data_IF_936461415684
#
_entry.id   IF_936461415684
#
_cell.length_a   1.000
_cell.length_b   1.000
_cell.length_c   1.000
_cell.angle_alpha   90.00
_cell.angle_beta   90.00
_cell.angle_gamma   90.00
#
_symmetry.space_group_name_H-M   'P 1'
#
loop_
_entity.id
_entity.type
_entity.pdbx_description
1 polymer ?
#
# COMPACT_ATOMS: atom_id res chain seq x y z
N UNK A 1 -23.15 3.37 -5.33
CA UNK A 1 -22.90 2.63 -6.29
C UNK A 1 -22.17 1.54 -5.93
N UNK A 2 -22.74 0.39 -6.44
CA UNK A 2 -21.64 -1.10 -5.98
C UNK A 2 -20.63 -1.38 -7.02
N UNK A 3 -19.74 -1.83 -6.87
CA UNK A 3 -19.06 -2.40 -8.13
C UNK A 3 -19.69 -3.95 -8.58
N UNK A 4 -20.14 -3.72 -9.58
CA UNK A 4 -20.04 -5.20 -10.72
C UNK A 4 -19.44 -5.59 -11.69
N UNK A 5 -18.07 -5.12 -11.76
CA UNK A 5 -17.20 -5.57 -12.48
C UNK A 5 -15.94 -5.43 -11.71
N UNK A 6 -15.09 -6.13 -11.68
CA UNK A 6 -13.66 -6.23 -11.30
C UNK A 6 -12.79 -6.31 -11.99
N UNK A 7 -11.83 -5.40 -11.77
CA UNK A 7 -10.44 -5.01 -13.21
C UNK A 7 -9.46 -5.70 -12.71
N UNK A 8 -8.52 -6.31 -13.73
CA UNK A 8 -7.31 -7.09 -13.94
C UNK A 8 -6.83 -6.58 -12.53
N UNK A 9 -6.19 -5.19 -12.41
CA UNK A 9 -5.72 -4.54 -11.33
C UNK A 9 -6.22 -3.32 -11.00
N UNK A 10 -6.71 -4.28 -9.39
CA UNK A 10 -7.10 -3.20 -8.17
C UNK A 10 -5.42 -2.42 -7.35
N UNK A 11 -6.25 -0.96 -7.53
CA UNK A 11 -5.71 0.27 -7.09
C UNK A 11 -6.13 0.59 -5.36
N UNK A 12 -5.48 0.14 -3.95
CA UNK A 12 -6.18 0.67 -2.77
C UNK A 12 -5.26 1.67 -2.50
N UNK A 13 -6.02 2.62 -2.36
CA UNK A 13 -5.11 3.91 -2.07
C UNK A 13 -5.57 4.33 -0.03
N UNK A 14 -4.96 3.90 0.51
CA UNK A 14 -4.57 4.05 1.91
C UNK A 14 -5.26 5.50 2.75
N UNK A 15 -6.47 5.97 2.90
CA UNK A 15 -6.59 7.56 3.49
C UNK A 15 -5.66 7.73 4.55
N UNK A 16 -4.24 8.04 4.68
CA UNK A 16 -3.44 8.31 6.16
C UNK A 16 -3.71 9.55 5.85
N UNK A 17 -3.89 10.35 5.59
CA UNK A 17 -3.95 11.78 5.62
C UNK A 17 -5.48 12.88 6.14
N UNK A 18 -5.32 12.89 7.29
CA UNK A 18 -6.53 13.41 8.40
C UNK A 18 -6.41 14.62 8.72
N UNK A 19 -7.03 15.42 9.26
CA UNK A 19 -6.98 16.85 9.50
C UNK A 19 -7.72 16.31 10.69
N UNK A 20 -6.54 17.16 11.83
CA UNK A 20 -6.58 17.19 13.36
C UNK A 20 -6.96 18.41 13.81
N UNK A 21 -8.31 18.43 14.12
CA UNK A 21 -9.23 19.72 14.67
C UNK A 21 -7.91 20.29 16.52
N UNK A 22 -7.75 19.61 17.10
CA UNK A 22 -6.97 19.97 18.01
C UNK A 22 -5.45 20.94 17.84
N UNK A 23 -4.35 20.49 16.52
CA UNK A 23 -4.03 21.19 15.95
C UNK A 23 -3.87 22.58 14.93
N UNK A 24 -5.69 22.20 14.28
CA UNK A 24 -5.70 22.71 13.18
C UNK A 24 -4.79 22.84 11.87
N UNK A 25 -4.76 21.42 11.86
CA UNK A 25 -3.46 20.70 10.80
C UNK A 25 -3.60 19.26 10.31
N UNK A 26 -3.36 19.25 9.03
CA UNK A 26 -3.46 17.56 9.03
C UNK A 26 -2.29 17.00 8.86
N UNK A 27 -2.34 16.11 9.80
CA UNK A 27 -1.47 14.99 10.00
C UNK A 27 -1.56 13.54 9.49
N UNK A 28 -0.27 13.21 9.17
CA UNK A 28 -0.24 11.56 8.58
C UNK A 28 -0.30 10.60 9.83
N UNK A 29 -1.07 9.43 9.49
CA UNK A 29 -1.41 8.71 10.34
C UNK A 29 -0.50 7.51 9.70
N UNK A 30 0.21 7.30 10.63
CA UNK A 30 1.66 5.81 10.43
C UNK A 30 0.98 5.01 11.22
N UNK A 31 0.38 4.44 11.94
CA UNK A 31 -0.13 3.80 12.64
C UNK A 31 0.08 2.34 11.17
N UNK A 32 0.04 1.16 11.79
CA UNK A 32 -0.05 -0.25 11.15
C UNK A 32 -0.67 -0.86 10.73
N UNK A 33 -0.74 -0.64 9.39
CA UNK A 33 -1.90 -1.63 8.45
C UNK A 33 -0.82 -2.95 8.22
N UNK A 34 -1.63 -3.89 8.54
CA UNK A 34 -1.59 -5.50 7.93
C UNK A 34 -2.48 -5.47 6.88
N UNK A 35 -2.50 -5.87 5.73
CA UNK A 35 -3.42 -6.18 4.84
C UNK A 35 -3.31 -7.78 4.93
N UNK A 36 -4.03 -8.29 5.35
CA UNK A 36 -4.56 -9.86 5.66
C UNK A 36 -5.15 -10.20 4.50
N UNK A 37 -4.51 -11.01 3.95
CA UNK A 37 -5.26 -12.21 3.17
C UNK A 37 -6.77 -12.66 2.81
N UNK A 38 -7.25 -12.52 3.88
CA UNK A 38 -8.72 -12.72 4.12
C UNK A 38 -9.50 -11.41 4.25
N UNK A 39 -8.98 -10.27 4.41
CA UNK A 39 -9.69 -9.24 4.42
C UNK A 39 -9.88 -8.58 2.99
N UNK A 40 -9.09 -8.93 1.71
CA UNK A 40 -8.73 -8.77 0.59
C UNK A 40 -10.02 -9.61 0.00
N UNK A 41 -10.20 -10.87 0.12
CA UNK A 41 -11.42 -11.60 0.14
C UNK A 41 -13.04 -11.81 0.16
N UNK A 42 -13.06 -10.56 1.82
CA UNK A 42 -14.43 -10.15 1.73
C UNK A 42 -14.70 -9.07 1.16
N UNK A 43 -13.68 -7.90 0.80
CA UNK A 43 -13.96 -6.59 0.18
C UNK A 43 -14.10 -6.95 -1.60
N UNK A 44 -13.94 -8.31 -2.00
CA UNK A 44 -13.91 -8.32 -3.05
C UNK A 44 -15.25 -9.31 -3.39
N UNK A 45 -16.01 -9.78 -2.50
CA UNK A 45 -17.17 -10.70 -2.73
C UNK A 45 -17.17 -11.70 -3.64
N UNK A 46 -15.65 -12.52 -2.86
CA UNK A 46 -14.75 -13.82 -3.57
C UNK A 46 -14.44 -13.82 -4.45
N UNK A 47 -13.68 -12.32 -5.02
CA UNK A 47 -12.76 -12.70 -6.00
C UNK A 47 -11.62 -12.28 -5.20
N UNK A 48 -10.38 -12.81 -5.90
CA UNK A 48 -9.00 -12.82 -5.10
C UNK A 48 -7.77 -12.05 -5.95
N UNK A 49 -6.97 -11.22 -5.46
CA UNK A 49 -5.96 -10.06 -5.99
C UNK A 49 -4.84 -10.90 -4.67
N UNK A 50 -3.49 -10.88 -6.03
CA UNK A 50 -2.36 -11.32 -5.74
C UNK A 50 -1.90 -10.00 -5.15
N UNK A 51 -1.24 -9.49 -3.86
CA UNK A 51 -0.41 -8.52 -3.28
C UNK A 51 1.10 -8.33 -4.26
N UNK A 52 0.99 -7.93 -5.40
CA UNK A 52 2.32 -7.47 -5.90
C UNK A 52 3.45 -5.99 -6.04
N UNK A 53 2.65 -5.25 -5.12
CA UNK A 53 3.12 -3.90 -5.16
C UNK A 53 2.69 -2.39 -4.15
N UNK A 54 3.56 -2.11 -3.04
CA UNK A 54 3.22 -1.79 -2.44
C UNK A 54 3.96 -0.26 -2.40
N UNK A 55 2.91 1.26 -2.61
CA UNK A 55 4.16 2.60 -2.47
C UNK A 55 4.11 2.77 -0.97
N UNK A 56 4.85 3.23 -0.89
CA UNK A 56 5.17 3.51 0.62
C UNK A 56 5.54 5.18 0.55
N UNK A 57 5.28 5.91 1.41
CA UNK A 57 5.70 7.57 1.74
C UNK A 57 6.44 7.80 3.07
N UNK A 58 7.65 8.26 3.45
CA UNK A 58 8.02 8.75 4.46
C UNK A 58 8.45 10.06 4.76
N UNK A 59 7.65 10.62 5.20
CA UNK A 59 7.40 12.10 5.44
C UNK A 59 6.24 13.02 6.35
N UNK A 60 5.62 13.66 6.10
CA UNK A 60 5.03 14.28 6.53
C UNK A 60 3.93 15.01 4.96
N UNK A 61 2.72 15.96 5.25
CA UNK A 61 1.72 16.14 3.96
C UNK A 61 2.49 17.14 3.61
N UNK A 62 3.58 18.20 3.98
CA UNK A 62 4.34 19.17 3.30
C UNK A 62 5.50 18.82 2.35
N UNK A 63 6.02 17.36 2.58
CA UNK A 63 7.05 16.82 1.71
C UNK A 63 7.51 15.59 2.34
N UNK A 64 8.20 14.57 1.77
CA UNK A 64 8.60 13.36 2.03
C UNK A 64 9.05 12.55 0.74
N UNK A 65 9.69 11.46 1.11
CA UNK A 65 10.42 10.63 -0.16
C UNK A 65 9.03 9.38 0.26
N UNK A 66 9.65 8.75 -1.43
CA UNK A 66 8.14 8.17 -2.21
C UNK A 66 9.28 6.62 -2.80
N UNK A 67 9.69 5.57 -2.44
CA UNK A 67 9.99 4.69 -2.87
C UNK A 67 8.76 3.21 -2.61
N UNK A 68 9.09 2.07 -3.75
CA UNK A 68 8.02 1.20 -3.95
C UNK A 68 8.39 -0.08 -3.33
N UNK A 69 8.13 -1.04 -2.72
CA UNK A 69 8.31 -2.80 -3.04
C UNK A 69 8.05 -3.35 -3.74
N UNK A 70 7.93 -3.72 -4.76
CA UNK A 70 7.47 -4.84 -6.05
C UNK A 70 8.22 -6.17 -5.71
N UNK A 71 7.12 -7.17 -6.23
CA UNK A 71 7.38 -8.29 -6.49
C UNK A 71 7.13 -8.95 -7.67
N UNK A 72 8.56 -9.30 -8.19
CA UNK A 72 9.11 -9.83 -9.47
C UNK A 72 7.87 -10.78 -9.84
N UNK A 73 7.58 -10.78 -10.95
CA UNK A 73 6.67 -12.05 -11.64
C UNK A 73 7.49 -13.34 -12.07
N UNK A 74 9.04 -12.83 -12.37
CA UNK A 74 9.70 -14.27 -13.14
C UNK A 74 9.86 -14.86 -11.76
N UNK A 75 10.80 -14.13 -10.78
CA UNK A 75 11.09 -14.96 -9.99
C UNK A 75 10.78 -15.06 -8.10
N UNK A 76 9.31 -14.44 -8.29
CA UNK A 76 8.38 -14.66 -7.33
C UNK A 76 8.95 -13.71 -5.82
N UNK A 77 9.78 -12.63 -6.22
CA UNK A 77 10.60 -12.00 -4.96
C UNK A 77 10.48 -10.54 -4.67
N UNK A 78 10.58 -10.16 -3.55
CA UNK A 78 10.10 -8.66 -3.13
C UNK A 78 11.44 -8.37 -3.43
N UNK A 79 11.22 -7.34 -4.01
CA UNK A 79 12.38 -6.15 -3.95
C UNK A 79 12.47 -4.74 -3.45
N UNK A 80 12.56 -3.74 -3.42
CA UNK A 80 12.51 -2.22 -3.25
C UNK A 80 13.05 -1.61 -3.79
N UNK A 81 12.57 -0.95 -4.63
CA UNK A 81 13.12 0.15 -5.52
C UNK A 81 12.77 1.52 -4.59
N UNK A 82 14.04 2.34 -4.62
CA UNK A 82 14.41 3.25 -4.13
C UNK A 82 15.25 4.42 -4.85
N UNK A 83 14.76 5.26 -5.69
CA UNK A 83 15.44 6.01 -6.96
C UNK A 83 16.25 5.31 -7.77
N UNK A 84 17.66 5.44 -7.54
CA UNK A 84 18.62 4.95 -8.30
C UNK A 84 18.91 3.31 -7.83
N UNK A 85 18.56 2.91 -6.68
CA UNK A 85 18.68 1.78 -5.76
C UNK A 85 17.63 1.03 -5.84
N UNK A 86 17.80 -0.25 -6.15
CA UNK A 86 16.88 -1.30 -6.45
C UNK A 86 18.06 -2.63 -5.15
N UNK A 87 17.44 -3.02 -4.11
CA UNK A 87 17.28 -4.17 -3.37
C UNK A 87 16.43 -5.00 -3.10
N UNK A 88 16.57 -6.61 -2.88
CA UNK A 88 15.98 -7.59 -2.49
C UNK A 88 15.39 -7.05 -0.82
N UNK A 89 14.22 -7.71 -0.66
CA UNK A 89 13.53 -7.10 0.41
C UNK A 89 13.16 -8.51 0.79
N UNK A 90 13.17 -9.51 2.35
CA UNK A 90 11.70 -9.81 2.73
C UNK A 90 10.78 -8.71 3.18
N UNK A 91 9.52 -9.14 2.51
CA UNK A 91 8.22 -8.08 2.94
C UNK A 91 7.50 -9.38 4.33
N UNK A 92 7.38 -8.09 5.29
CA UNK A 92 6.71 -9.00 6.31
C UNK A 92 5.51 -7.91 6.23
N UNK A 93 4.10 -8.27 5.60
CA UNK A 93 2.91 -7.68 4.99
C UNK A 93 2.18 -7.01 6.10
N UNK A 94 3.04 -5.62 6.45
CA UNK A 94 2.73 -4.44 7.67
C UNK A 94 3.39 -3.39 6.93
N UNK A 95 2.55 -2.54 6.79
CA UNK A 95 2.27 -1.14 6.08
C UNK A 95 2.65 0.35 6.63
#
# INVERSE_FOLDING_TARGET
YELSKFPEVLILHLKRFQFDPTYNSYKKDNSRVSIPHHLLLLLLQGNTYDLYAVVCHAGTLSGGHYYASIKSFEECQWYEFNDSMVYPKVICIHV
#
